data_IF_463476300946
#
_entry.id   IF_463476300946
#
_cell.length_a   1.000
_cell.length_b   1.000
_cell.length_c   1.000
_cell.angle_alpha   90.00
_cell.angle_beta   90.00
_cell.angle_gamma   90.00
#
_symmetry.space_group_name_H-M   'P 1'
#
loop_
_entity.id
_entity.type
_entity.pdbx_description
1 polymer ?
#
# COMPACT_ATOMS: atom_id res chain seq x y z
N UNK A 1 38.34 -36.88 48.35
CA UNK A 1 38.16 -35.96 46.66
C UNK A 1 38.45 -36.75 46.06
N UNK A 2 37.84 -36.91 44.93
CA UNK A 2 37.95 -37.32 43.25
C UNK A 2 37.36 -37.43 42.16
N UNK A 3 37.49 -37.06 41.41
CA UNK A 3 36.60 -36.67 40.37
C UNK A 3 37.14 -38.05 39.21
N UNK A 4 36.05 -38.70 38.89
CA UNK A 4 36.39 -39.65 37.81
C UNK A 4 36.09 -39.14 36.39
N UNK A 5 37.11 -38.97 35.87
CA UNK A 5 36.89 -39.02 34.01
C UNK A 5 35.69 -39.89 33.34
N UNK A 6 34.78 -39.57 32.94
CA UNK A 6 34.39 -40.24 31.61
C UNK A 6 33.59 -39.68 30.78
N UNK A 7 33.98 -39.32 29.43
CA UNK A 7 33.44 -39.44 28.08
C UNK A 7 34.36 -39.30 26.96
N UNK A 8 33.80 -40.21 26.18
CA UNK A 8 34.29 -40.22 24.74
C UNK A 8 33.15 -40.20 23.77
N UNK A 9 33.85 -40.30 22.63
CA UNK A 9 32.70 -40.37 21.09
C UNK A 9 32.13 -39.45 20.69
N UNK A 10 31.60 -39.10 19.50
CA UNK A 10 32.26 -39.68 18.01
C UNK A 10 31.80 -37.70 17.19
N UNK A 11 32.48 -37.74 16.16
CA UNK A 11 32.08 -36.96 15.13
C UNK A 11 31.37 -37.78 14.43
N UNK A 12 30.40 -37.89 14.37
CA UNK A 12 30.03 -38.08 12.92
C UNK A 12 29.16 -37.12 12.24
N UNK A 13 29.64 -36.80 11.06
CA UNK A 13 28.71 -35.35 9.84
C UNK A 13 27.80 -35.46 9.43
N UNK A 14 26.87 -34.43 8.87
CA UNK A 14 25.92 -34.61 8.19
C UNK A 14 26.43 -33.10 7.29
N UNK A 15 26.82 -33.49 5.58
CA UNK A 15 26.96 -32.52 5.13
C UNK A 15 25.18 -32.44 4.25
N UNK A 16 24.86 -31.01 4.54
CA UNK A 16 23.79 -30.64 3.77
C UNK A 16 24.32 -29.89 2.63
N UNK A 17 24.07 -30.32 1.06
CA UNK A 17 23.94 -29.88 -0.12
C UNK A 17 22.56 -29.64 -0.40
N UNK A 18 21.91 -28.01 0.54
CA UNK A 18 20.95 -27.33 -0.07
C UNK A 18 21.00 -26.36 -1.28
N UNK A 19 21.31 -26.33 -2.22
CA UNK A 19 20.89 -25.68 -3.35
C UNK A 19 19.49 -25.61 -3.55
N UNK A 20 18.17 -24.20 -3.03
CA UNK A 20 17.00 -24.67 -3.44
C UNK A 20 16.37 -23.39 -2.74
N UNK A 21 16.15 -22.12 -3.23
CA UNK A 21 14.89 -21.61 -3.06
C UNK A 21 15.50 -20.35 -1.94
N UNK A 22 16.25 -19.52 -1.78
CA UNK A 22 15.77 -18.32 -1.26
C UNK A 22 15.84 -16.96 -1.78
N UNK A 23 15.16 -16.76 -2.50
CA UNK A 23 14.76 -15.41 -2.96
C UNK A 23 13.44 -14.34 -3.01
N UNK A 24 12.04 -15.55 -2.97
CA UNK A 24 10.88 -14.95 -3.46
C UNK A 24 10.63 -14.34 -1.83
N UNK A 25 11.10 -15.22 -0.61
CA UNK A 25 10.90 -14.68 0.42
C UNK A 25 11.40 -12.86 0.92
N UNK A 26 13.02 -13.29 0.42
CA UNK A 26 13.63 -11.85 0.93
C UNK A 26 13.19 -10.95 0.07
N UNK A 27 12.68 -11.04 -1.13
CA UNK A 27 12.06 -10.40 -1.99
C UNK A 27 10.75 -9.23 -1.09
N UNK A 28 9.96 -10.08 -0.94
CA UNK A 28 8.64 -9.58 -0.38
C UNK A 28 8.95 -9.27 0.75
N UNK A 29 9.85 -9.50 1.70
CA UNK A 29 10.46 -8.91 3.32
C UNK A 29 10.60 -7.39 2.71
N UNK A 30 11.72 -7.60 1.57
CA UNK A 30 12.25 -6.10 1.30
C UNK A 30 11.20 -5.35 0.47
N UNK A 31 10.41 -6.02 0.01
CA UNK A 31 9.59 -4.84 -1.03
C UNK A 31 7.95 -4.30 -0.07
N UNK A 32 7.47 -5.29 1.48
CA UNK A 32 6.75 -5.13 2.57
C UNK A 32 7.87 -3.82 3.61
N UNK A 33 8.90 -4.46 3.85
CA UNK A 33 9.52 -3.06 4.70
C UNK A 33 10.14 -2.02 4.21
N UNK A 34 10.09 -1.82 2.68
CA UNK A 34 10.68 -0.41 1.95
C UNK A 34 8.91 0.25 1.79
N UNK A 35 7.74 -0.34 1.37
CA UNK A 35 6.69 0.29 1.40
C UNK A 35 6.05 0.70 2.82
N UNK A 36 6.25 0.32 3.83
CA UNK A 36 6.33 0.28 5.09
C UNK A 36 6.71 1.90 5.62
N UNK A 37 8.16 2.37 4.95
CA UNK A 37 8.51 3.09 5.29
C UNK A 37 8.20 4.39 3.92
N UNK A 38 8.30 4.13 2.94
CA UNK A 38 8.18 4.99 1.75
C UNK A 38 6.79 6.15 2.47
N UNK A 39 5.59 5.60 3.01
CA UNK A 39 4.76 6.41 2.90
C UNK A 39 3.86 6.62 4.47
N UNK A 40 3.23 6.88 4.49
CA UNK A 40 2.45 7.14 6.22
C UNK A 40 1.35 7.15 5.71
N UNK A 41 0.32 6.29 6.69
CA UNK A 41 -0.70 6.51 6.49
C UNK A 41 -1.18 6.85 7.97
N UNK A 42 -2.52 7.73 7.91
CA UNK A 42 -2.86 8.10 9.51
C UNK A 42 -4.58 8.10 9.50
N UNK A 43 -4.78 8.05 10.76
CA UNK A 43 -6.27 7.63 10.90
C UNK A 43 -7.06 6.61 10.61
N UNK A 44 -6.03 5.64 10.37
CA UNK A 44 -6.91 4.44 9.14
C UNK A 44 -7.05 3.21 10.60
N UNK A 45 -7.88 2.22 10.36
CA UNK A 45 -8.14 1.36 11.26
C UNK A 45 -6.71 0.76 10.85
N UNK A 46 -6.21 -0.64 11.77
CA UNK A 46 -5.22 -1.16 11.24
C UNK A 46 -5.83 -2.16 9.78
N UNK A 47 -6.25 -2.69 10.03
CA UNK A 47 -7.32 -3.46 8.58
C UNK A 47 -7.16 -2.68 7.85
N UNK A 48 -7.38 -1.22 7.78
CA UNK A 48 -7.65 -0.86 6.14
C UNK A 48 -6.20 -0.23 6.07
N UNK A 49 -5.29 0.34 6.89
CA UNK A 49 -4.17 0.33 6.70
C UNK A 49 -3.28 -0.79 6.07
N UNK A 50 -3.77 -2.29 6.21
CA UNK A 50 -2.99 -3.12 6.15
C UNK A 50 -3.07 -3.13 4.27
N UNK A 51 -5.05 -3.59 4.14
CA UNK A 51 -5.00 -4.09 2.87
C UNK A 51 -4.85 -2.63 1.84
N UNK A 52 -4.17 -1.22 2.30
CA UNK A 52 -4.34 -0.28 0.99
C UNK A 52 -3.05 -0.09 0.92
N UNK A 53 -2.26 -0.76 2.06
CA UNK A 53 -0.29 -1.28 1.55
C UNK A 53 -0.31 -2.31 1.12
N UNK A 54 -0.88 -3.51 1.06
CA UNK A 54 -0.88 -4.64 0.05
C UNK A 54 -1.51 -4.07 -1.31
N UNK A 55 -2.53 -2.94 -1.42
CA UNK A 55 -3.26 -2.93 -2.81
C UNK A 55 -2.44 -1.64 -3.09
N UNK A 56 -1.50 -0.78 -2.45
CA UNK A 56 -0.52 -0.13 -3.11
C UNK A 56 0.57 -0.88 -4.07
N UNK A 57 1.30 -1.88 -3.25
CA UNK A 57 2.02 -2.68 -3.69
C UNK A 57 1.92 -3.40 -4.54
N UNK A 58 0.48 -3.87 -4.88
CA UNK A 58 0.06 -4.86 -5.80
C UNK A 58 0.25 -3.87 -7.38
N UNK A 59 -0.51 -2.67 -6.92
CA UNK A 59 -0.53 -1.78 -7.73
C UNK A 59 0.81 -1.06 -8.06
N UNK A 60 2.27 -1.24 -7.78
CA UNK A 60 3.43 -0.80 -8.91
C UNK A 60 3.02 0.80 -9.11
N UNK A 61 2.73 1.39 -8.66
CA UNK A 61 2.81 2.86 -8.75
C UNK A 61 4.44 3.34 -9.03
N UNK A 62 4.35 4.26 -10.14
CA UNK A 62 6.03 4.57 -10.68
C UNK A 62 6.05 5.99 -9.50
N UNK A 63 4.71 6.35 -8.35
CA UNK A 63 5.11 7.22 -7.97
C UNK A 63 4.38 7.49 -6.54
N UNK A 64 4.79 7.44 -5.37
CA UNK A 64 3.94 7.20 -4.17
C UNK A 64 3.71 8.76 -3.38
N UNK A 65 2.50 8.03 -3.03
CA UNK A 65 2.18 9.62 -1.99
C UNK A 65 3.21 9.97 -0.94
N UNK A 66 3.12 11.15 -0.18
CA UNK A 66 3.80 11.26 1.18
C UNK A 66 3.17 10.36 2.03
N UNK A 67 1.73 11.01 2.35
CA UNK A 67 1.23 11.06 2.98
C UNK A 67 -0.43 10.28 2.65
N UNK A 68 -1.10 9.45 3.20
CA UNK A 68 -2.39 9.37 2.88
C UNK A 68 -3.58 9.25 4.54
N UNK A 69 -4.02 10.52 4.58
CA UNK A 69 -4.95 10.56 5.86
C UNK A 69 -6.42 10.19 5.65
N UNK A 70 -6.72 9.37 6.35
CA UNK A 70 -8.11 9.15 6.40
C UNK A 70 -8.85 10.09 7.88
N UNK A 71 -9.58 10.73 7.04
CA UNK A 71 -10.64 11.94 8.06
C UNK A 71 -11.91 11.93 7.96
N UNK A 72 -12.62 11.87 9.14
CA UNK A 72 -14.49 12.46 9.24
C UNK A 72 -14.45 13.19 7.76
N UNK A 73 -15.96 13.33 7.04
CA UNK A 73 -16.34 14.34 6.37
C UNK A 73 -16.11 15.56 6.16
N UNK A 74 -16.82 16.61 7.91
CA UNK A 74 -16.13 17.36 7.72
C UNK A 74 -14.71 18.30 7.83
N UNK A 75 -13.65 16.81 8.35
CA UNK A 75 -12.42 17.66 8.13
C UNK A 75 -12.15 17.34 6.56
N UNK A 76 -12.69 16.45 6.13
CA UNK A 76 -12.16 16.00 4.65
C UNK A 76 -12.80 17.47 3.95
N UNK A 77 -13.84 17.64 4.02
CA UNK A 77 -14.55 18.78 3.14
C UNK A 77 -13.54 20.22 3.78
N UNK A 78 -13.03 20.63 4.71
CA UNK A 78 -12.41 21.91 5.34
C UNK A 78 -10.97 21.65 4.61
N UNK A 79 -10.27 20.34 4.34
CA UNK A 79 -9.03 20.59 3.84
C UNK A 79 -9.03 20.33 2.37
N UNK A 80 -10.18 20.06 1.80
CA UNK A 80 -10.62 20.32 0.28
C UNK A 80 -10.57 21.45 0.13
N UNK A 81 -11.21 22.89 0.65
CA UNK A 81 -11.42 24.14 0.93
C UNK A 81 -10.19 24.65 1.83
N UNK A 82 -9.50 24.36 2.60
CA UNK A 82 -8.02 24.75 2.77
C UNK A 82 -7.04 24.98 1.65
N UNK A 83 -7.08 23.67 0.81
CA UNK A 83 -6.91 23.25 -0.37
C UNK A 83 -6.92 23.85 -2.07
N UNK A 84 -7.77 24.87 -1.40
CA UNK A 84 -8.56 25.66 -3.14
C UNK A 84 -8.77 24.61 -4.01
N UNK A 85 -9.10 23.49 -3.53
CA UNK A 85 -9.68 22.09 -4.62
C UNK A 85 -11.12 22.64 -4.58
N UNK A 86 -11.56 22.67 -6.09
CA UNK A 86 -13.22 22.43 -6.03
C UNK A 86 -13.64 21.63 -4.92
N UNK A 87 -14.53 21.90 -4.37
CA UNK A 87 -15.24 20.92 -3.59
C UNK A 87 -16.20 20.31 -4.38
N UNK A 88 -16.02 18.37 -4.05
CA UNK A 88 -16.10 18.37 -5.03
C UNK A 88 -17.83 17.63 -4.83
N UNK A 89 -18.34 18.16 -6.18
CA UNK A 89 -19.88 17.98 -6.21
C UNK A 89 -19.54 16.46 -6.93
N UNK A 90 -20.34 15.67 -6.27
CA UNK A 90 -20.59 13.93 -6.57
C UNK A 90 -19.74 13.10 -6.68
N UNK A 91 -19.20 11.88 -7.04
CA UNK A 91 -18.28 10.83 -7.11
C UNK A 91 -16.43 10.74 -6.26
N UNK A 92 -16.17 12.35 -6.82
CA UNK A 92 -15.10 13.03 -6.26
C UNK A 92 -15.17 12.88 -4.63
N UNK A 93 -16.27 12.70 -4.10
CA UNK A 93 -16.53 13.20 -2.67
C UNK A 93 -15.59 11.92 -1.31
N UNK A 94 -14.94 11.05 -2.08
CA UNK A 94 -14.55 9.56 -1.60
C UNK A 94 -13.31 10.02 -1.17
N UNK A 95 -12.46 10.59 -2.33
CA UNK A 95 -10.74 10.86 -1.83
C UNK A 95 -10.47 12.25 -2.57
N UNK A 96 -9.13 12.83 -2.65
CA UNK A 96 -8.91 13.35 -3.35
C UNK A 96 -7.07 13.38 -2.97
N UNK A 97 -6.46 13.75 -4.40
CA UNK A 97 -4.95 14.02 -4.04
C UNK A 97 -4.64 15.80 -4.20
N UNK A 98 -3.75 15.85 -3.28
CA UNK A 98 -3.10 17.43 -2.75
C UNK A 98 -1.74 16.94 -3.65
N UNK A 99 -1.53 17.66 -4.59
CA UNK A 99 -0.21 17.12 -5.62
C UNK A 99 0.54 17.93 -5.29
N UNK A 100 0.95 18.99 -4.52
CA UNK A 100 2.20 19.84 -4.21
C UNK A 100 2.77 19.24 -2.71
N UNK A 101 1.88 18.37 -2.04
CA UNK A 101 2.27 17.60 -1.12
C UNK A 101 2.30 16.65 -0.96
N UNK A 102 1.86 15.90 -2.00
CA UNK A 102 1.50 14.42 -2.51
C UNK A 102 0.80 13.52 -1.57
N UNK A 103 -0.10 14.44 -0.80
CA UNK A 103 -1.00 13.93 0.06
C UNK A 103 -2.48 13.85 -0.35
N UNK A 104 -2.78 12.38 -0.20
CA UNK A 104 -3.98 11.80 -0.42
C UNK A 104 -4.85 11.78 0.62
N UNK A 105 -6.48 12.26 0.57
CA UNK A 105 -7.40 12.15 1.44
C UNK A 105 -8.41 11.43 1.65
N UNK A 106 -8.57 10.90 2.53
CA UNK A 106 -9.81 9.83 2.27
C UNK A 106 -10.68 10.20 3.54
N UNK A 107 -12.12 10.23 2.95
CA UNK A 107 -13.16 10.50 3.54
C UNK A 107 -13.94 9.03 4.31
N UNK A 108 -13.61 8.88 5.31
CA UNK A 108 -14.04 8.06 6.67
C UNK A 108 -15.01 7.12 6.36
N UNK A 109 -16.02 9.13 6.22
CA UNK A 109 -17.85 8.36 6.17
C UNK A 109 -18.53 7.98 4.87
N UNK A 110 -17.37 8.05 3.94
CA UNK A 110 -17.96 8.29 2.49
C UNK A 110 -17.43 7.33 0.90
N UNK A 111 -16.44 7.12 2.08
CA UNK A 111 -15.15 6.09 0.29
C UNK A 111 -15.95 5.06 0.17
N UNK A 112 -16.75 4.46 0.76
CA UNK A 112 -17.54 3.11 0.77
C UNK A 112 -17.05 2.05 1.50
N UNK A 113 -16.68 0.59 0.92
CA UNK A 113 -16.11 -0.59 1.23
C UNK A 113 -14.52 -0.44 0.86
N UNK A 114 -13.79 -1.72 1.48
CA UNK A 114 -12.36 -2.15 1.14
C UNK A 114 -12.11 -2.84 0.00
N UNK A 115 -13.09 -3.10 -0.46
CA UNK A 115 -13.54 -3.56 -2.11
C UNK A 115 -13.12 -2.64 -3.12
N UNK A 116 -14.23 -1.35 -2.74
CA UNK A 116 -13.69 -0.48 -3.84
C UNK A 116 -12.83 0.91 -3.15
N UNK A 117 -11.98 0.61 -2.27
CA UNK A 117 -10.54 1.36 -1.56
C UNK A 117 -9.42 1.36 -2.56
N UNK A 118 -9.70 0.25 -3.25
CA UNK A 118 -8.23 0.18 -4.23
C UNK A 118 -8.10 0.73 -5.46
N UNK A 119 -9.92 0.41 -6.07
CA UNK A 119 -10.05 1.10 -6.77
C UNK A 119 -10.08 2.75 -7.29
N UNK A 120 -10.79 3.52 -6.21
CA UNK A 120 -10.58 5.02 -6.13
C UNK A 120 -8.74 5.06 -5.37
N UNK A 121 -8.48 4.68 -4.98
CA UNK A 121 -6.59 5.08 -4.58
C UNK A 121 -5.74 4.81 -5.82
N UNK A 122 -6.48 3.84 -6.96
CA UNK A 122 -5.43 3.96 -7.97
C UNK A 122 -5.89 5.22 -8.87
N UNK A 123 -7.16 5.75 -8.65
CA UNK A 123 -7.17 6.83 -9.76
C UNK A 123 -6.48 8.41 -8.92
N UNK A 124 -6.44 8.13 -7.90
CA UNK A 124 -5.63 9.59 -6.59
C UNK A 124 -3.88 8.93 -7.02
N UNK A 125 -3.50 7.71 -7.25
CA UNK A 125 -2.35 7.67 -7.85
C UNK A 125 -1.94 7.84 -9.06
N UNK A 126 -3.02 8.05 -10.08
CA UNK A 126 -2.75 8.29 -11.38
C UNK A 126 -2.54 10.19 -11.22
N UNK A 127 -3.08 10.73 -10.43
CA UNK A 127 -3.06 12.25 -10.93
C UNK A 127 -1.73 12.70 -10.04
N UNK A 128 -1.10 11.65 -9.05
CA UNK A 128 0.45 11.93 -8.78
C UNK A 128 1.39 11.18 -9.77
N UNK A 129 1.00 10.16 -10.17
CA UNK A 129 1.98 9.73 -12.00
C UNK A 129 2.03 10.40 -12.93
N UNK A 130 0.75 11.43 -13.20
CA UNK A 130 0.99 12.05 -14.42
C UNK A 130 1.18 13.85 -13.79
N UNK A 131 1.44 13.76 -12.34
CA UNK A 131 1.47 15.06 -11.74
C UNK A 131 0.35 16.25 -12.35
N UNK A 132 -0.53 15.72 -12.46
CA UNK A 132 -2.01 16.40 -13.08
C UNK A 132 -3.24 16.55 -12.39
N UNK A 133 -3.77 17.43 -12.21
CA UNK A 133 -5.27 17.68 -12.07
C UNK A 133 -6.51 16.96 -12.81
N UNK A 134 -5.77 16.81 -14.10
CA UNK A 134 -6.88 16.18 -15.23
C UNK A 134 -7.54 14.78 -14.75
N UNK A 135 -8.92 14.76 -14.76
CA UNK A 135 -9.42 13.55 -13.87
C UNK A 135 -8.98 12.41 -15.76
N UNK A 136 -9.15 12.91 -16.40
CA UNK A 136 -8.13 12.11 -17.40
C UNK A 136 -7.19 11.31 -17.62
N UNK A 137 -5.99 12.02 -17.32
CA UNK A 137 -4.59 11.95 -17.25
C UNK A 137 -4.55 10.54 -15.94
N UNK A 138 -5.19 11.33 -14.88
CA UNK A 138 -5.81 10.31 -13.94
C UNK A 138 -5.85 9.00 -14.03
N UNK A 139 -7.26 8.91 -14.71
CA UNK A 139 -7.83 7.54 -14.80
C UNK A 139 -6.97 6.94 -16.30
N UNK A 140 -6.49 7.20 -16.96
CA UNK A 140 -5.20 6.78 -17.87
C UNK A 140 -4.43 5.67 -17.49
N UNK A 141 -3.91 6.83 -16.06
CA UNK A 141 -2.69 6.05 -15.65
C UNK A 141 -3.52 4.82 -14.08
N UNK A 142 -4.95 5.26 -13.90
CA UNK A 142 -5.47 4.84 -13.30
C UNK A 142 -5.70 2.87 -13.70
N UNK A 143 -6.58 2.93 -14.93
CA UNK A 143 -6.79 1.69 -15.49
C UNK A 143 -5.40 0.54 -15.66
N UNK A 144 -4.27 1.03 -15.86
CA UNK A 144 -3.63 0.21 -15.45
C UNK A 144 -2.88 -0.15 -14.03
N UNK A 145 -3.27 0.45 -12.95
CA UNK A 145 -3.43 -0.22 -11.53
C UNK A 145 -4.30 -1.04 -11.19
N UNK A 146 -5.62 -0.83 -12.04
CA UNK A 146 -6.56 -1.60 -11.33
C UNK A 146 -6.68 -2.68 -12.38
N UNK A 147 -6.03 -2.69 -13.39
CA UNK A 147 -5.93 -4.56 -13.71
C UNK A 147 -4.48 -5.05 -13.34
N UNK A 148 -3.70 -4.44 -12.60
CA UNK A 148 -2.74 -5.24 -11.74
C UNK A 148 -3.45 -5.98 -10.38
N UNK A 149 -4.24 -5.12 -9.76
CA UNK A 149 -5.11 -5.39 -8.94
C UNK A 149 -6.07 -6.64 -9.31
N UNK A 150 -6.86 -6.30 -10.55
CA UNK A 150 -7.49 -7.21 -11.19
C UNK A 150 -7.30 -8.56 -11.32
N UNK A 151 -5.70 -8.95 -11.68
CA UNK A 151 -4.91 -10.32 -12.17
C UNK A 151 -4.89 -10.82 -10.84
N UNK A 152 -4.51 -9.92 -9.59
CA UNK A 152 -3.94 -10.80 -8.83
C UNK A 152 -5.66 -11.29 -7.75
N UNK A 153 -6.40 -10.66 -8.03
CA UNK A 153 -7.77 -11.23 -7.33
C UNK A 153 -8.46 -12.39 -8.19
N UNK A 154 -7.79 -12.22 -9.28
CA UNK A 154 -8.20 -13.55 -10.50
C UNK A 154 -7.25 -14.81 -9.82
N UNK A 155 -6.14 -14.65 -9.58
CA UNK A 155 -5.31 -15.47 -8.53
C UNK A 155 -5.60 -16.25 -7.94
N UNK A 156 -5.47 -15.33 -6.50
CA UNK A 156 -6.25 -15.76 -5.68
C UNK A 156 -7.36 -14.88 -5.30
N UNK A 157 -8.39 -15.97 -5.24
CA UNK A 157 -9.73 -15.36 -5.05
C UNK A 157 -10.03 -15.61 -3.60
N UNK A 158 -9.77 -14.81 -2.96
CA UNK A 158 -10.30 -14.66 -1.44
C UNK A 158 -11.61 -14.64 -0.52
#
# INVERSE_FOLDING_TARGET
MKPRIWSVVLWLGVAVVGWGQVHEDARLNRTIETSATAYTIQGAKTRQEELLRNQIQTMQPDVLPRRIVFVPHWKYLYAARMYRLHVPTGMASRMFTHLESRSVFIDTDRYGDDDSLGHWMAHELGHLAMNSSSEEDAEKAAAKYRRRLKEVRKRDPQ
#
